data_IF_319878325004
#
_entry.id   IF_319878325004
#
_cell.length_a   1.000
_cell.length_b   1.000
_cell.length_c   1.000
_cell.angle_alpha   90.00
_cell.angle_beta   90.00
_cell.angle_gamma   90.00
#
_symmetry.space_group_name_H-M   'P 1'
#
loop_
_entity.id
_entity.type
_entity.pdbx_description
1 polymer ?
#
# COMPACT_ATOMS: atom_id res chain seq x y z
N UNK A 1 -8.81 11.15 -11.34
CA UNK A 1 -7.66 11.28 -10.19
C UNK A 1 -7.02 12.51 -10.93
N UNK A 2 -6.37 13.34 -10.30
CA UNK A 2 -5.46 14.63 -10.89
C UNK A 2 -4.32 13.66 -11.43
N UNK A 3 -3.29 14.81 -12.15
CA UNK A 3 -1.87 14.23 -12.84
C UNK A 3 -1.10 14.06 -12.37
N UNK A 4 -1.16 14.79 -10.62
CA UNK A 4 -0.13 14.45 -9.82
C UNK A 4 -0.44 13.04 -9.33
N UNK A 5 -1.68 12.92 -8.42
CA UNK A 5 -2.59 11.65 -7.73
C UNK A 5 -2.06 10.33 -9.06
N UNK A 6 -2.13 10.58 -10.46
CA UNK A 6 -2.20 9.62 -11.34
C UNK A 6 -0.62 9.21 -11.33
N UNK A 7 0.48 9.95 -11.68
CA UNK A 7 1.43 10.01 -11.62
C UNK A 7 2.10 8.94 -10.25
N UNK A 8 1.79 9.45 -9.12
CA UNK A 8 2.07 8.74 -7.67
C UNK A 8 1.23 7.35 -7.50
N UNK A 9 0.19 7.61 -8.39
CA UNK A 9 -0.67 6.36 -8.33
C UNK A 9 0.35 5.30 -9.25
N UNK A 10 0.62 5.61 -10.56
CA UNK A 10 1.56 4.68 -11.65
C UNK A 10 2.56 4.03 -10.33
N UNK A 11 3.46 5.36 -10.34
CA UNK A 11 4.94 4.65 -9.62
C UNK A 11 4.90 3.53 -8.74
N UNK A 12 3.49 4.21 -7.74
CA UNK A 12 3.65 3.15 -6.80
C UNK A 12 2.57 1.30 -7.34
N UNK A 13 2.34 1.48 -8.56
CA UNK A 13 1.38 0.52 -9.17
C UNK A 13 2.93 -0.46 -9.61
N UNK A 14 3.64 0.58 -10.53
CA UNK A 14 5.05 -0.10 -10.91
C UNK A 14 6.24 -0.99 -10.20
N UNK A 15 6.08 -0.09 -8.94
CA UNK A 15 7.30 -0.34 -7.83
C UNK A 15 6.76 -1.92 -7.08
N UNK A 16 5.09 -2.02 -7.17
CA UNK A 16 4.58 -3.24 -6.41
C UNK A 16 4.64 -4.66 -7.64
N UNK A 17 4.24 -4.10 -8.37
CA UNK A 17 4.23 -4.94 -9.49
C UNK A 17 5.95 -5.58 -10.22
N UNK A 18 7.21 -4.57 -9.97
CA UNK A 18 8.20 -5.02 -10.02
C UNK A 18 8.68 -5.98 -8.99
N UNK A 19 8.17 -5.84 -7.59
CA UNK A 19 8.75 -6.67 -6.68
C UNK A 19 7.89 -7.69 -6.07
N UNK A 20 6.84 -7.90 -7.56
CA UNK A 20 5.77 -9.60 -7.13
C UNK A 20 4.62 -9.48 -6.26
N UNK A 21 4.34 -8.18 -5.52
CA UNK A 21 3.01 -8.25 -5.26
C UNK A 21 1.89 -7.47 -5.93
N UNK A 22 0.72 -8.80 -6.20
CA UNK A 22 -0.82 -8.44 -6.27
C UNK A 22 -1.50 -6.79 -5.46
N UNK A 23 -2.18 -6.08 -6.61
CA UNK A 23 -2.49 -5.26 -5.75
C UNK A 23 -4.09 -5.37 -6.33
N UNK A 24 -5.26 -4.02 -5.28
CA UNK A 24 -5.66 -3.82 -5.62
C UNK A 24 -6.45 -2.55 -5.75
N UNK A 25 -6.91 -1.81 -7.03
CA UNK A 25 -7.45 -0.51 -7.07
C UNK A 25 -8.77 -0.28 -5.89
N UNK A 26 -8.64 0.64 -4.72
CA UNK A 26 -9.82 0.63 -3.80
C UNK A 26 -10.30 1.99 -3.52
N UNK A 27 -9.57 3.22 -4.81
CA UNK A 27 -10.01 4.28 -4.88
C UNK A 27 -11.82 4.09 -4.86
N UNK A 28 -12.42 5.53 -3.81
CA UNK A 28 -13.81 5.68 -4.59
C UNK A 28 -14.16 6.77 -5.01
N UNK A 29 -14.84 7.68 -5.52
CA UNK A 29 -14.97 8.41 -6.46
C UNK A 29 -15.49 9.63 -5.53
N UNK A 30 -15.64 9.58 -4.32
CA UNK A 30 -15.66 10.60 -3.44
C UNK A 30 -14.55 10.65 -2.46
N UNK A 31 -13.71 9.58 -2.61
CA UNK A 31 -12.44 9.92 -1.93
C UNK A 31 -11.70 11.26 -2.49
N UNK A 32 -11.06 12.07 -1.43
CA UNK A 32 -10.11 13.14 -1.59
C UNK A 32 -8.34 12.67 -2.46
N UNK A 33 -8.48 11.20 -2.30
CA UNK A 33 -7.20 10.74 -2.99
C UNK A 33 -7.66 9.42 -3.16
N UNK A 34 -6.42 8.82 -4.33
CA UNK A 34 -6.55 7.03 -4.72
C UNK A 34 -6.35 6.33 -3.66
N UNK A 35 -6.17 5.08 -4.17
CA UNK A 35 -6.01 4.40 -2.62
C UNK A 35 -5.87 2.85 -3.51
N UNK A 36 -4.56 2.07 -2.97
CA UNK A 36 -4.34 0.94 -3.24
C UNK A 36 -4.52 -0.34 -2.19
N UNK A 37 -4.89 -1.44 -2.23
CA UNK A 37 -4.96 -2.30 -1.01
C UNK A 37 -3.78 -3.51 -1.82
N UNK A 38 -3.13 -3.72 -0.80
CA UNK A 38 -1.83 -4.77 -1.16
C UNK A 38 -2.51 -6.29 -0.31
N UNK A 39 -2.61 -7.63 -1.15
CA UNK A 39 -3.04 -8.27 0.15
C UNK A 39 -1.82 -9.45 0.06
N UNK A 40 -1.36 -10.19 0.47
CA UNK A 40 -0.20 -11.30 0.85
C UNK A 40 -0.18 -12.47 2.26
N UNK A 41 -0.27 -13.43 1.31
CA UNK A 41 -0.45 -14.97 2.16
C UNK A 41 0.59 -15.22 2.54
N UNK A 42 0.84 -15.91 3.65
CA UNK A 42 1.79 -16.36 4.57
C UNK A 42 1.44 -18.22 4.90
N UNK A 43 1.99 -19.44 4.48
CA UNK A 43 2.05 -20.21 4.99
C UNK A 43 2.37 -20.72 5.72
N UNK A 44 2.08 -21.14 7.14
CA UNK A 44 3.33 -21.43 8.57
C UNK A 44 2.38 -22.85 8.41
N UNK A 45 4.14 -23.43 7.60
CA UNK A 45 3.67 -25.07 8.37
C UNK A 45 4.26 -24.89 9.71
N UNK A 46 2.99 -26.02 10.56
CA UNK A 46 3.10 -26.53 11.66
C UNK A 46 2.33 -27.99 11.76
N UNK A 47 2.10 -28.68 12.49
CA UNK A 47 1.51 -29.83 12.43
C UNK A 47 0.17 -29.56 11.60
N UNK A 48 -0.48 -28.27 11.77
CA UNK A 48 -1.75 -27.82 11.32
C UNK A 48 -1.47 -26.83 10.46
N UNK A 49 -1.03 -26.66 9.04
CA UNK A 49 -1.08 -25.62 8.28
C UNK A 49 -1.81 -24.55 8.48
N UNK A 50 -1.28 -23.14 8.90
CA UNK A 50 -1.42 -22.08 8.94
C UNK A 50 -1.40 -20.97 8.06
N UNK A 51 -2.72 -20.59 7.31
CA UNK A 51 -2.69 -19.34 6.48
C UNK A 51 -2.49 -18.10 7.14
N UNK A 52 -1.38 -17.34 7.34
CA UNK A 52 -1.65 -15.57 7.87
C UNK A 52 -1.76 -14.92 6.36
N UNK A 53 -2.56 -14.09 6.61
CA UNK A 53 -2.44 -13.08 5.74
C UNK A 53 -2.24 -11.35 5.91
N UNK A 54 -1.29 -11.04 5.43
CA UNK A 54 -1.08 -9.53 5.69
C UNK A 54 -1.73 -8.84 4.84
N UNK A 55 -2.24 -7.54 5.39
CA UNK A 55 -3.26 -6.33 4.44
C UNK A 55 -2.64 -4.95 4.94
N UNK A 56 -2.56 -4.32 3.43
CA UNK A 56 -1.92 -3.17 3.56
C UNK A 56 -2.67 -2.22 2.62
N UNK A 57 -3.46 -1.00 3.47
CA UNK A 57 -4.36 0.10 2.53
C UNK A 57 -2.99 1.07 2.61
N UNK A 58 -2.73 1.55 1.15
CA UNK A 58 -1.80 2.76 1.01
C UNK A 58 -2.92 3.97 0.13
N UNK A 59 -3.18 4.76 0.92
CA UNK A 59 -3.65 6.27 0.58
C UNK A 59 -2.52 6.58 -0.36
N UNK A 60 -2.90 6.93 -1.88
CA UNK A 60 -1.80 7.56 -2.98
C UNK A 60 -1.51 9.81 -2.31
N UNK A 61 -0.55 10.58 -2.54
CA UNK A 61 -0.73 11.69 -2.72
C UNK A 61 -0.95 12.31 -3.26
N UNK A 62 -1.97 13.29 -3.21
CA UNK A 62 -2.63 14.52 -4.16
C UNK A 62 -2.32 15.80 -3.43
N UNK A 63 -1.21 16.15 -3.78
CA UNK A 63 -0.57 17.40 -3.79
C UNK A 63 -1.43 18.64 -4.55
N UNK A 64 -2.52 18.41 -6.32
CA UNK A 64 -3.72 19.23 -6.17
C UNK A 64 -4.53 19.62 -5.77
N UNK A 65 -4.33 18.77 -4.33
CA UNK A 65 -5.94 18.59 -2.91
C UNK A 65 -5.09 19.55 -2.02
N UNK A 66 -5.08 20.71 -2.10
CA UNK A 66 -4.02 21.54 -0.90
C UNK A 66 -5.35 21.76 -0.10
N UNK A 67 -4.59 21.20 1.24
CA UNK A 67 -5.22 21.29 2.55
C UNK A 67 -4.26 21.99 3.63
N UNK A 68 -3.99 22.93 4.28
CA UNK A 68 -2.77 23.73 4.74
C UNK A 68 -2.92 23.23 6.26
N UNK A 69 -4.04 22.66 6.41
CA UNK A 69 -4.05 21.79 7.83
C UNK A 69 -4.17 20.39 8.04
N UNK A 70 -4.02 19.70 6.83
CA UNK A 70 -4.08 18.25 6.19
C UNK A 70 -2.37 18.28 5.76
N UNK A 71 -1.76 17.65 6.27
CA UNK A 71 -0.40 17.16 5.47
C UNK A 71 -0.33 15.72 4.58
N UNK A 72 -1.31 14.99 4.87
CA UNK A 72 -1.57 13.55 4.47
C UNK A 72 -1.43 13.43 2.88
N UNK A 73 -1.76 14.61 1.91
CA UNK A 73 -1.94 14.94 0.50
C UNK A 73 -0.29 14.89 0.41
N UNK A 74 0.08 14.70 1.41
CA UNK A 74 1.45 15.45 0.65
C UNK A 74 2.74 13.88 0.29
N UNK A 75 2.29 12.80 1.28
CA UNK A 75 2.93 11.55 1.15
C UNK A 75 1.71 10.20 0.97
N UNK A 76 2.43 9.04 0.78
CA UNK A 76 1.32 7.88 0.61
C UNK A 76 1.90 7.53 2.09
N UNK A 77 0.39 7.40 2.46
CA UNK A 77 -0.54 6.81 4.27
C UNK A 77 -0.67 5.17 4.10
N UNK A 78 0.65 4.46 5.02
CA UNK A 78 -0.05 3.06 4.42
C UNK A 78 -0.30 2.55 5.88
N UNK A 79 -1.52 1.70 5.95
CA UNK A 79 -2.24 1.72 6.77
C UNK A 79 -1.72 -0.39 7.20
N UNK A 80 -0.88 -0.61 7.85
CA UNK A 80 -0.97 -2.45 8.53
C UNK A 80 -2.28 -2.36 8.69
N UNK A 81 -3.61 -3.25 8.22
CA UNK A 81 -4.93 -4.00 8.76
C UNK A 81 -4.74 -4.81 9.59
N UNK A 82 -3.33 -5.37 9.81
CA UNK A 82 -3.36 -6.29 11.29
C UNK A 82 -2.61 -5.63 12.15
N UNK A 83 -2.19 -4.55 12.14
CA UNK A 83 -1.62 -4.05 13.65
C UNK A 83 -2.51 -2.73 13.75
N UNK A 84 -3.24 -2.15 12.77
CA UNK A 84 -3.89 -0.88 12.81
C UNK A 84 -2.55 0.55 12.57
N UNK A 85 -1.75 0.20 12.61
CA UNK A 85 -0.94 1.28 12.38
C UNK A 85 -0.53 1.88 11.45
N UNK A 86 -0.29 3.07 11.41
CA UNK A 86 0.11 3.95 9.71
C UNK A 86 1.36 4.71 9.32
N UNK A 87 1.78 4.28 8.73
CA UNK A 87 3.33 5.24 8.52
C UNK A 87 3.34 6.11 6.98
N UNK A 88 4.02 7.16 7.00
CA UNK A 88 3.82 7.93 6.03
C UNK A 88 5.03 7.77 4.95
N UNK A 89 5.23 7.43 3.69
CA UNK A 89 6.32 7.69 3.62
C UNK A 89 6.52 8.68 2.21
N UNK A 90 7.43 9.38 2.05
CA UNK A 90 7.60 10.16 0.58
C UNK A 90 7.72 9.95 -0.82
N UNK A 91 8.02 8.34 -0.78
CA UNK A 91 8.41 7.64 -1.92
C UNK A 91 7.39 6.19 -2.12
N UNK A 92 7.35 5.95 -2.93
CA UNK A 92 6.88 4.68 -3.27
C UNK A 92 7.56 3.40 -3.92
N UNK A 93 9.13 3.61 -3.30
CA UNK A 93 10.30 2.67 -3.47
C UNK A 93 10.14 2.16 -1.62
N UNK A 94 10.17 3.43 -1.07
CA UNK A 94 9.66 3.35 0.42
C UNK A 94 8.74 2.52 1.07
N UNK A 95 7.61 2.56 0.67
CA UNK A 95 6.42 1.96 1.00
C UNK A 95 6.48 0.64 0.28
N UNK A 96 7.56 -0.03 -0.66
CA UNK A 96 7.52 -1.09 -0.80
C UNK A 96 8.01 -1.84 -0.31
N UNK A 97 9.73 -1.18 -0.08
CA UNK A 97 10.65 -1.80 1.12
C UNK A 97 10.13 -1.59 2.24
N UNK A 98 8.84 -0.89 2.86
CA UNK A 98 8.02 -1.42 3.95
C UNK A 98 7.33 -2.40 3.85
N UNK A 99 6.81 -3.07 3.14
CA UNK A 99 5.93 -3.93 3.12
C UNK A 99 6.62 -5.19 2.64
N UNK A 100 8.04 -5.53 1.66
CA UNK A 100 8.81 -6.14 1.71
C UNK A 100 9.44 -6.47 3.12
N UNK A 101 10.15 -5.54 3.79
CA UNK A 101 10.46 -5.68 5.52
C UNK A 101 9.49 -6.62 6.32
N UNK A 102 7.66 -6.33 6.27
CA UNK A 102 6.86 -6.82 6.77
C UNK A 102 6.55 -8.39 6.23
N UNK A 103 6.98 -8.41 5.22
CA UNK A 103 6.49 -9.61 4.84
C UNK A 103 7.78 -10.46 4.01
N UNK A 104 8.83 -10.47 4.47
CA UNK A 104 10.08 -11.25 4.72
C UNK A 104 10.07 -12.56 4.17
N UNK A 105 9.98 -13.91 5.14
CA UNK A 105 8.98 -14.68 4.96
C UNK A 105 7.64 -15.12 4.13
N UNK A 106 7.12 -14.25 3.69
CA UNK A 106 5.94 -15.25 3.19
C UNK A 106 5.68 -15.31 1.94
N UNK A 107 4.83 -16.34 1.45
CA UNK A 107 5.17 -17.29 0.20
C UNK A 107 4.33 -16.48 -0.72
N UNK A 108 4.23 -16.06 -2.06
CA UNK A 108 2.91 -15.25 -2.30
C UNK A 108 2.28 -16.63 -2.82
N UNK A 109 0.73 -16.59 -2.55
CA UNK A 109 -0.18 -17.09 -3.53
C UNK A 109 -0.56 -16.08 -3.94
N UNK A 110 -0.91 -16.38 -5.45
CA UNK A 110 -1.40 -15.74 -6.52
C UNK A 110 -2.87 -16.62 -6.62
#
# INVERSE_FOLDING_TARGET
MTSYEQRAYDALAMKLTEAGYAYENTSWANDATASISVTCTRIIKSEVDEVQRYEFQIYIPNCDYFDPDNEYFNTYALTDEMTGHTFDFDRADEVVEHIQDCTRDVIFTN
#
